data_IF_339890090131
#
_entry.id   IF_339890090131
#
_cell.length_a   1.000
_cell.length_b   1.000
_cell.length_c   1.000
_cell.angle_alpha   90.00
_cell.angle_beta   90.00
_cell.angle_gamma   90.00
#
_symmetry.space_group_name_H-M   'P 1'
#
loop_
_entity.id
_entity.type
_entity.pdbx_description
1 polymer ?
#
# COMPACT_ATOMS: atom_id res chain seq x y z
N UNK A 1 8.76 38.53 2.67
CA UNK A 1 7.41 38.84 2.09
C UNK A 1 6.71 37.45 2.05
N UNK A 2 7.57 36.58 2.48
CA UNK A 2 7.20 35.21 1.45
C UNK A 2 6.73 34.10 2.69
N UNK A 3 6.72 34.60 3.98
CA UNK A 3 6.24 33.24 4.86
C UNK A 3 5.05 33.82 5.57
N UNK A 4 4.45 34.68 5.12
CA UNK A 4 3.32 34.87 5.48
C UNK A 4 1.87 34.19 4.12
N UNK A 5 2.44 34.16 3.43
CA UNK A 5 1.55 33.44 2.11
C UNK A 5 1.54 31.95 2.64
N UNK A 6 2.47 31.36 3.38
CA UNK A 6 3.15 29.75 3.54
C UNK A 6 1.88 29.54 4.83
N UNK A 7 2.00 30.47 5.30
CA UNK A 7 0.70 30.43 7.01
C UNK A 7 -0.42 30.11 6.52
N UNK A 8 -1.07 31.11 5.53
CA UNK A 8 -2.16 31.36 4.88
C UNK A 8 -2.60 30.05 4.16
N UNK A 9 -1.95 29.71 3.17
CA UNK A 9 -2.33 28.05 2.48
C UNK A 9 -2.21 27.30 3.55
N UNK A 10 -1.28 26.93 4.77
CA UNK A 10 -1.79 25.66 5.51
C UNK A 10 -2.88 26.02 6.52
N UNK A 11 -3.53 26.91 6.77
CA UNK A 11 -4.56 27.43 7.10
C UNK A 11 -5.99 27.34 6.58
N UNK A 12 -5.84 27.61 5.25
CA UNK A 12 -6.86 26.76 4.40
C UNK A 12 -6.78 25.00 4.12
N UNK A 13 -5.45 24.89 3.98
CA UNK A 13 -6.12 23.47 4.12
C UNK A 13 -6.13 22.99 5.35
N UNK A 14 -6.20 23.24 6.35
CA UNK A 14 -7.14 22.74 7.76
C UNK A 14 -8.42 23.12 7.94
N UNK A 15 -8.98 24.29 6.90
CA UNK A 15 -10.35 24.44 7.19
C UNK A 15 -11.15 23.50 6.17
N UNK A 16 -10.25 22.41 5.04
CA UNK A 16 -10.52 21.66 4.14
C UNK A 16 -11.04 20.53 4.96
N UNK A 17 -10.85 20.15 6.53
CA UNK A 17 -10.96 19.25 6.53
C UNK A 17 -12.92 18.83 7.82
N UNK A 18 -13.61 18.96 7.22
CA UNK A 18 -14.91 18.75 7.10
C UNK A 18 -15.40 18.23 6.71
N UNK A 19 -14.83 17.48 5.46
CA UNK A 19 -15.13 15.86 4.79
C UNK A 19 -15.48 15.04 5.61
N UNK A 20 -16.50 14.28 6.14
CA UNK A 20 -17.45 13.39 6.85
C UNK A 20 -16.45 12.29 5.47
N UNK A 21 -15.64 11.80 6.02
CA UNK A 21 -14.86 10.82 5.16
C UNK A 21 -15.33 9.30 5.41
N UNK A 22 -16.64 9.01 4.22
CA UNK A 22 -17.27 7.72 4.28
C UNK A 22 -16.15 6.38 4.18
N UNK A 23 -16.00 5.90 5.04
CA UNK A 23 -15.22 5.03 5.06
C UNK A 23 -15.41 4.26 3.77
N UNK A 24 -13.86 3.72 2.65
CA UNK A 24 -13.98 3.22 1.84
C UNK A 24 -14.02 1.38 1.75
N UNK A 25 -15.28 1.62 1.18
CA UNK A 25 -16.00 -0.38 1.34
C UNK A 25 -14.95 -0.72 -0.14
N UNK A 26 -13.93 -1.78 -0.05
CA UNK A 26 -13.46 -2.31 -0.84
C UNK A 26 -13.52 -3.97 -0.82
N UNK A 27 -14.74 -4.37 -1.59
CA UNK A 27 -14.99 -5.61 -1.54
C UNK A 27 -13.54 -6.81 -1.42
N UNK A 28 -12.76 -6.00 -2.70
CA UNK A 28 -11.60 -7.04 -2.99
C UNK A 28 -10.42 -7.56 -1.77
N UNK A 29 -11.20 -6.40 -0.80
CA UNK A 29 -10.15 -6.72 0.58
C UNK A 29 -10.50 -7.83 1.88
N UNK A 30 -11.58 -8.35 1.14
CA UNK A 30 -12.58 -9.23 1.69
C UNK A 30 -11.86 -10.55 1.36
N UNK A 31 -10.99 -10.67 0.09
CA UNK A 31 -10.89 -12.08 -0.69
C UNK A 31 -9.62 -12.05 -0.18
N UNK A 32 -8.61 -11.74 0.31
CA UNK A 32 -7.28 -11.88 1.23
C UNK A 32 -7.46 -11.74 2.71
N UNK A 33 -7.04 -12.85 3.29
CA UNK A 33 -7.23 -12.93 4.93
C UNK A 33 -6.65 -11.93 5.08
N UNK A 34 -5.49 -11.35 5.28
CA UNK A 34 -4.89 -9.70 5.80
C UNK A 34 -5.49 -8.93 5.24
N UNK A 35 -6.28 -8.67 4.40
CA UNK A 35 -6.57 -7.53 3.61
C UNK A 35 -5.73 -7.14 1.82
N UNK A 36 -6.56 -6.47 1.55
CA UNK A 36 -5.27 -5.72 0.67
C UNK A 36 -3.96 -5.20 0.85
N UNK A 37 -3.12 -6.18 0.65
CA UNK A 37 -1.74 -5.47 0.60
C UNK A 37 -1.29 -3.94 -0.25
N UNK A 38 -0.63 -2.97 0.62
CA UNK A 38 -0.12 -1.96 -0.16
C UNK A 38 0.85 -1.77 -0.67
N UNK A 39 1.50 -1.59 -1.64
CA UNK A 39 2.54 -1.15 -2.38
C UNK A 39 3.65 -0.35 -1.43
N UNK A 40 4.75 -0.55 -1.27
CA UNK A 40 6.02 0.33 -0.18
C UNK A 40 6.08 1.55 -1.01
N UNK A 41 5.66 1.81 -2.03
CA UNK A 41 6.05 3.17 -2.59
C UNK A 41 5.71 4.20 -2.30
N UNK A 42 6.61 5.13 -2.10
CA UNK A 42 6.31 6.93 -1.27
C UNK A 42 6.06 7.71 -2.50
N UNK A 43 5.52 8.57 -2.23
CA UNK A 43 4.85 9.37 -2.97
C UNK A 43 5.71 10.16 -4.23
N UNK A 44 6.99 10.23 -4.72
CA UNK A 44 7.89 9.96 -5.68
C UNK A 44 8.02 8.76 -6.30
N UNK A 45 7.88 7.91 -6.15
CA UNK A 45 7.73 6.19 -6.77
C UNK A 45 6.33 6.09 -7.35
N UNK A 46 5.22 6.29 -6.54
CA UNK A 46 4.09 6.50 -6.80
C UNK A 46 4.04 7.05 -8.48
N UNK A 47 4.19 8.21 -8.53
CA UNK A 47 4.36 9.03 -9.58
C UNK A 47 5.23 8.57 -10.77
N UNK A 48 6.09 7.80 -10.69
CA UNK A 48 6.84 6.83 -11.38
C UNK A 48 6.11 5.46 -11.89
N UNK A 49 4.18 4.99 -11.69
CA UNK A 49 4.14 4.01 -11.61
C UNK A 49 4.68 3.06 -11.00
N UNK A 50 5.27 3.32 -9.73
CA UNK A 50 5.56 2.82 -8.31
C UNK A 50 7.16 2.20 -8.72
N UNK A 51 8.18 2.99 -9.69
CA UNK A 51 9.30 2.61 -9.71
C UNK A 51 10.35 2.61 -8.66
N UNK A 52 10.96 1.83 -8.15
CA UNK A 52 11.89 2.04 -7.00
C UNK A 52 12.46 1.37 -6.49
N UNK A 53 12.79 -0.15 -7.26
CA UNK A 53 13.49 -1.37 -7.11
C UNK A 53 14.95 -0.61 -7.79
N UNK A 54 14.95 -0.20 -9.33
CA UNK A 54 16.42 0.58 -9.70
C UNK A 54 16.53 1.57 -9.49
N UNK A 55 15.37 3.00 -8.65
CA UNK A 55 15.48 3.98 -8.97
C UNK A 55 15.96 4.30 -7.59
N UNK A 56 17.30 4.45 -7.09
CA UNK A 56 18.00 5.14 -6.17
C UNK A 56 18.19 6.74 -5.86
N UNK A 57 17.53 7.28 -5.47
CA UNK A 57 17.55 9.27 -5.60
C UNK A 57 18.44 9.57 -4.35
N UNK A 58 19.41 10.99 -4.64
CA UNK A 58 19.51 11.83 -3.34
C UNK A 58 18.77 12.13 -2.39
N UNK A 59 17.47 12.45 -2.91
CA UNK A 59 16.67 13.22 -2.10
C UNK A 59 15.91 13.02 -1.59
N UNK A 60 15.32 11.48 -1.93
CA UNK A 60 14.30 10.61 -1.45
C UNK A 60 14.92 9.76 -0.77
N UNK A 61 14.09 8.88 0.15
CA UNK A 61 14.12 7.48 0.70
C UNK A 61 13.47 6.48 -0.44
N UNK A 62 14.55 5.07 -0.06
CA UNK A 62 14.21 4.27 -0.90
C UNK A 62 13.35 2.94 0.05
N UNK A 63 12.38 3.26 -0.06
CA UNK A 63 11.61 1.53 1.02
C UNK A 63 11.62 0.29 0.42
N UNK A 64 11.28 0.23 -1.10
CA UNK A 64 11.46 -0.52 -1.76
C UNK A 64 12.64 -1.96 -2.09
N UNK A 65 13.79 -1.07 -2.45
CA UNK A 65 15.24 -2.07 -2.24
C UNK A 65 15.87 -1.03 -1.48
N UNK A 66 16.10 -2.11 -0.19
CA UNK A 66 16.93 -1.26 0.86
C UNK A 66 18.47 -1.14 0.45
N UNK A 67 19.07 -1.70 -0.35
CA UNK A 67 20.45 -1.32 -1.24
C UNK A 67 20.40 0.24 -2.19
N UNK A 68 19.23 0.45 -2.76
CA UNK A 68 19.53 1.85 -3.03
C UNK A 68 18.80 2.71 -1.70
N UNK A 69 19.25 2.40 -0.74
CA UNK A 69 19.28 3.54 0.10
C UNK A 69 20.68 4.15 0.50
N UNK A 70 22.12 3.62 -0.25
CA UNK A 70 23.34 4.20 -0.33
C UNK A 70 23.51 5.34 -1.22
N UNK A 71 22.47 5.31 -1.92
CA UNK A 71 22.49 6.77 -2.79
C UNK A 71 22.00 8.42 -2.01
N UNK A 72 21.21 7.91 -1.00
CA UNK A 72 20.53 9.05 0.25
C UNK A 72 21.56 9.67 0.20
N UNK A 73 22.16 11.12 0.33
CA UNK A 73 22.92 11.85 0.76
C UNK A 73 22.85 12.59 2.25
N UNK A 74 21.59 12.25 2.65
CA UNK A 74 21.05 13.56 3.42
C UNK A 74 20.37 13.09 4.39
N UNK A 75 20.06 13.37 5.73
CA UNK A 75 19.53 13.20 7.05
C UNK A 75 17.96 13.16 6.47
N UNK A 76 17.22 12.35 6.45
CA UNK A 76 15.98 12.61 5.30
C UNK A 76 14.58 12.22 6.06
N UNK A 77 13.63 12.92 6.75
CA UNK A 77 12.91 13.04 7.04
C UNK A 77 11.69 12.71 5.79
N UNK A 78 10.92 11.94 5.84
CA UNK A 78 9.74 11.57 5.03
C UNK A 78 7.90 11.44 5.63
N UNK A 79 7.66 12.09 4.99
CA UNK A 79 6.22 11.86 5.63
C UNK A 79 5.33 11.71 4.34
N UNK A 80 3.99 10.67 4.16
CA UNK A 80 2.99 11.27 3.03
C UNK A 80 1.83 10.75 3.55
N UNK A 81 0.69 11.38 3.34
CA UNK A 81 -0.96 11.45 3.49
C UNK A 81 -1.69 11.15 2.34
N UNK A 82 -2.18 9.75 2.08
CA UNK A 82 -2.70 9.20 1.00
C UNK A 82 -4.02 9.05 1.13
N UNK A 83 -5.00 10.05 0.03
CA UNK A 83 -6.53 9.68 0.29
C UNK A 83 -6.84 8.97 -1.31
N UNK A 84 -8.09 8.26 -1.40
CA UNK A 84 -8.27 7.54 -2.08
C UNK A 84 -9.73 7.17 -2.47
N UNK A 85 -10.66 7.78 -3.68
CA UNK A 85 -11.88 7.38 -3.96
C UNK A 85 -12.15 6.31 -5.05
N UNK A 86 -12.83 5.69 -4.50
CA UNK A 86 -12.90 4.65 -5.67
C UNK A 86 -14.35 4.07 -5.96
N UNK A 87 -14.50 3.80 -7.13
CA UNK A 87 -16.26 3.88 -7.99
C UNK A 87 -15.98 2.26 -8.15
N UNK A 88 -17.05 1.62 -7.24
CA UNK A 88 -17.00 0.00 -7.58
C UNK A 88 -19.04 -0.17 -8.70
N UNK A 89 -18.62 -0.79 -9.07
CA UNK A 89 -19.64 -1.07 -11.10
C UNK A 89 -19.65 -2.50 -10.88
N UNK A 90 -21.06 -2.92 -10.62
CA UNK A 90 -21.73 -3.96 -11.07
C UNK A 90 -22.70 -4.20 -11.49
N UNK A 91 -23.30 -5.29 -12.21
CA UNK A 91 -24.13 -5.29 -13.22
C UNK A 91 -25.57 -4.37 -12.77
N UNK A 92 -25.68 -4.11 -11.61
CA UNK A 92 -27.20 -3.75 -10.93
C UNK A 92 -26.67 -2.35 -10.24
N UNK A 93 -25.48 -1.93 -9.26
CA UNK A 93 -25.26 -0.61 -8.69
C UNK A 93 -24.21 -0.17 -8.69
N UNK A 94 -24.12 1.07 -8.60
CA UNK A 94 -22.63 1.82 -8.68
C UNK A 94 -22.35 2.55 -7.16
N UNK A 95 -21.58 2.17 -6.64
CA UNK A 95 -21.33 2.89 -5.47
C UNK A 95 -19.60 3.40 -5.12
N UNK A 96 -19.75 4.79 -4.53
CA UNK A 96 -18.56 5.81 -4.91
C UNK A 96 -18.25 5.59 -2.81
N UNK A 97 -16.84 5.69 -3.02
CA UNK A 97 -16.47 5.58 -1.41
C UNK A 97 -15.49 6.16 -1.44
N UNK A 98 -14.63 7.02 -0.18
CA UNK A 98 -13.54 7.65 -0.13
C UNK A 98 -12.51 7.59 0.96
N UNK A 99 -10.91 7.22 1.17
CA UNK A 99 -10.70 7.46 2.24
C UNK A 99 -9.78 7.77 2.16
N UNK A 100 -9.36 8.54 3.79
CA UNK A 100 -7.66 8.93 3.76
C UNK A 100 -7.07 8.66 4.77
N UNK A 101 -5.46 8.17 5.03
CA UNK A 101 -4.88 7.52 5.78
C UNK A 101 -3.33 8.46 5.93
N UNK A 102 -2.67 8.15 6.75
CA UNK A 102 -1.10 8.51 7.09
C UNK A 102 -0.56 6.90 6.13
N UNK A 103 -0.05 7.43 4.68
CA UNK A 103 0.58 6.11 3.50
C UNK A 103 1.97 6.02 4.41
N UNK A 104 2.78 6.77 5.31
CA UNK A 104 4.22 6.44 5.31
C UNK A 104 5.14 7.36 6.52
N UNK A 105 5.60 7.31 7.25
CA UNK A 105 6.75 8.00 7.67
C UNK A 105 8.24 7.13 7.58
N UNK A 106 8.58 8.43 7.55
CA UNK A 106 10.88 8.04 7.35
C UNK A 106 11.64 8.69 8.15
N UNK A 107 12.41 8.02 8.14
CA UNK A 107 13.55 8.84 8.64
C UNK A 107 14.85 7.64 8.38
N UNK A 108 16.01 8.98 7.23
CA UNK A 108 17.19 7.84 6.81
C UNK A 108 18.17 8.63 7.46
N UNK A 109 19.24 8.14 7.91
CA UNK A 109 21.22 8.57 7.76
C UNK A 109 21.78 8.25 7.47
N UNK A 110 22.83 8.65 6.72
CA UNK A 110 23.77 8.36 6.04
C UNK A 110 24.99 7.81 7.73
N UNK A 111 24.89 6.84 7.80
CA UNK A 111 25.73 6.86 9.16
C UNK A 111 27.23 6.58 8.37
N UNK A 112 27.96 6.83 7.49
CA UNK A 112 29.41 7.20 6.85
C UNK A 112 29.30 7.77 6.08
N UNK A 113 30.05 8.42 5.76
CA UNK A 113 30.00 9.62 4.95
C UNK A 113 30.40 9.24 3.54
N UNK A 114 29.46 9.78 2.75
CA UNK A 114 29.88 9.57 1.51
C UNK A 114 28.82 8.09 0.75
N UNK A 115 27.72 8.02 1.46
CA UNK A 115 26.62 6.78 1.88
C UNK A 115 27.41 5.44 1.34
N UNK A 116 28.60 5.21 1.89
CA UNK A 116 28.98 4.24 1.83
C UNK A 116 28.60 2.79 3.18
N UNK A 117 27.21 3.51 4.11
CA UNK A 117 26.69 2.69 4.62
C UNK A 117 25.33 4.17 5.40
N UNK A 118 23.71 3.78 4.53
CA UNK A 118 22.99 4.18 4.97
C UNK A 118 22.00 3.32 5.65
N UNK A 119 21.07 3.88 7.22
CA UNK A 119 20.13 3.16 7.94
C UNK A 119 19.35 4.41 7.45
N UNK A 120 17.90 3.34 7.64
CA UNK A 120 16.72 3.98 7.80
C UNK A 120 15.68 2.95 8.35
N UNK A 121 14.51 3.69 9.18
CA UNK A 121 13.49 3.31 9.94
C UNK A 121 12.49 3.92 9.52
N UNK A 122 11.22 3.23 9.73
CA UNK A 122 9.65 4.03 9.81
C UNK A 122 8.85 3.06 9.97
N UNK A 123 7.44 3.67 9.54
CA UNK A 123 6.23 2.70 9.57
C UNK A 123 5.28 3.01 8.28
N UNK A 124 4.65 2.23 7.78
CA UNK A 124 3.65 2.37 6.89
C UNK A 124 2.51 1.11 6.95
N UNK A 125 1.36 1.59 6.32
CA UNK A 125 0.77 1.01 6.30
C UNK A 125 0.77 -0.46 5.66
N UNK A 126 0.63 -1.92 6.25
CA UNK A 126 0.96 -2.79 5.25
C UNK A 126 0.14 -3.72 4.60
N UNK A 127 -1.30 -3.37 5.63
CA UNK A 127 -2.70 -4.00 4.40
C UNK A 127 -3.54 -3.21 5.10
N UNK A 128 -4.92 -3.53 4.50
CA UNK A 128 -6.64 -2.64 4.99
C UNK A 128 -7.70 -3.62 4.55
N UNK A 129 -8.23 -4.22 5.55
CA UNK A 129 -9.72 -4.60 5.22
C UNK A 129 -10.91 -3.38 5.84
N UNK A 130 -11.33 -3.13 4.52
CA UNK A 130 -12.88 -2.77 4.63
C UNK A 130 -14.04 -2.87 3.89
N UNK A 131 -14.70 -3.58 3.96
CA UNK A 131 -15.58 -3.96 3.29
C UNK A 131 -17.04 -3.95 3.79
N UNK A 132 -17.92 -3.40 3.44
CA UNK A 132 -19.71 -4.45 3.55
C UNK A 132 -20.24 -4.56 2.18
N UNK A 133 -20.66 -5.49 2.32
CA UNK A 133 -21.47 -6.84 1.48
C UNK A 133 -22.60 -7.02 1.65
N UNK A 134 -23.63 -7.31 1.06
CA UNK A 134 -25.09 -7.30 1.08
C UNK A 134 -25.19 -9.01 0.43
N UNK A 135 -25.72 -9.89 0.78
CA UNK A 135 -26.40 -10.85 0.14
C UNK A 135 -28.08 -11.50 0.59
N UNK A 136 -28.73 -11.50 -0.09
CA UNK A 136 -30.04 -12.17 0.00
C UNK A 136 -30.04 -13.38 -0.47
N UNK A 137 -30.64 -14.53 0.72
CA UNK A 137 -30.65 -15.76 -0.40
C UNK A 137 -32.12 -16.43 0.46
N UNK A 138 -32.80 -17.26 -0.40
CA UNK A 138 -34.16 -18.38 -0.33
C UNK A 138 -33.59 -19.02 0.63
N UNK A 139 -34.71 -19.48 2.08
CA UNK A 139 -34.53 -19.96 2.74
C UNK A 139 -35.35 -21.35 2.27
N UNK A 140 -34.73 -22.66 2.13
CA UNK A 140 -34.37 -24.01 1.56
C UNK A 140 -35.70 -24.80 2.78
N UNK A 141 -37.02 -25.36 2.99
CA UNK A 141 -37.48 -26.17 3.57
C UNK A 141 -37.03 -27.24 3.58
N UNK A 142 -37.33 -28.68 4.58
CA UNK A 142 -36.67 -29.47 4.56
C UNK A 142 -37.35 -30.68 3.40
N UNK A 143 -38.03 -30.28 2.95
CA UNK A 143 -38.29 -31.07 1.80
C UNK A 143 -37.64 -30.51 0.50
N UNK A 144 -36.52 -29.56 0.38
CA UNK A 144 -35.75 -28.76 -0.34
C UNK A 144 -36.43 -27.89 -1.12
N UNK A 145 -37.79 -27.46 -0.74
CA UNK A 145 -38.22 -26.62 -1.89
C UNK A 145 -38.06 -25.24 -1.28
N UNK A 146 -37.98 -24.37 -1.93
CA UNK A 146 -37.72 -22.61 -1.45
C UNK A 146 -38.74 -22.34 -0.96
N UNK A 147 -38.65 -21.82 0.55
CA UNK A 147 -39.64 -20.68 1.24
C UNK A 147 -40.05 -19.47 0.83
N UNK A 148 -41.05 -18.75 1.15
CA UNK A 148 -41.38 -17.37 1.04
C UNK A 148 -40.38 -16.44 1.60
N UNK A 149 -39.47 -16.91 3.09
CA UNK A 149 -38.67 -16.51 3.86
C UNK A 149 -37.17 -16.14 2.99
N UNK A 150 -36.56 -14.96 3.27
CA UNK A 150 -35.48 -15.03 2.82
C UNK A 150 -34.59 -14.65 3.67
N UNK A 151 -33.26 -14.66 3.84
CA UNK A 151 -32.49 -14.30 5.07
C UNK A 151 -31.36 -13.64 4.00
N UNK A 152 -31.17 -12.34 4.98
CA UNK A 152 -30.59 -11.13 4.41
C UNK A 152 -29.62 -11.22 5.29
N UNK A 153 -28.20 -11.32 4.73
CA UNK A 153 -26.62 -11.59 4.86
C UNK A 153 -26.42 -10.09 4.86
N UNK A 154 -25.49 -9.24 5.77
CA UNK A 154 -24.24 -7.94 6.00
C UNK A 154 -23.57 -8.97 6.33
N UNK A 155 -22.05 -8.87 5.39
CA UNK A 155 -21.00 -8.77 5.68
C UNK A 155 -20.18 -7.52 5.88
N UNK A 156 -19.66 -7.37 7.49
CA UNK A 156 -18.83 -5.97 7.51
C UNK A 156 -17.02 -6.59 7.59
N UNK A 157 -16.56 -5.89 7.15
CA UNK A 157 -14.64 -6.28 7.62
C UNK A 157 -14.63 -4.98 7.74
N UNK A 158 -12.94 -4.64 9.10
CA UNK A 158 -12.68 -3.42 9.30
C UNK A 158 -10.97 -4.00 9.84
N UNK A 159 -10.49 -3.06 9.67
CA UNK A 159 -8.94 -3.40 10.43
C UNK A 159 -7.89 -3.14 9.35
N UNK A 160 -6.81 -3.60 9.62
CA UNK A 160 -5.57 -3.08 8.92
C UNK A 160 -4.41 -3.81 9.78
N UNK A 161 -3.15 -4.27 8.56
CA UNK A 161 -1.82 -4.35 9.22
C UNK A 161 -0.81 -2.93 9.07
N UNK A 162 -0.08 -2.85 10.32
CA UNK A 162 1.05 -1.84 9.95
C UNK A 162 2.17 -2.36 10.24
N UNK A 163 3.04 -1.57 9.35
CA UNK A 163 4.60 -2.61 9.61
C UNK A 163 5.33 -1.41 10.11
N UNK A 164 6.12 -1.89 11.12
CA UNK A 164 7.52 -0.71 11.54
C UNK A 164 8.67 -1.70 10.77
N UNK A 165 9.53 -0.86 10.40
CA UNK A 165 10.95 -1.32 9.36
C UNK A 165 12.08 -0.83 9.93
N UNK A 166 13.25 -1.29 9.42
CA UNK A 166 14.38 -0.95 9.96
C UNK A 166 15.36 -1.43 8.66
N UNK A 167 16.09 -0.47 7.81
CA UNK A 167 16.81 -0.91 6.68
C UNK A 167 17.85 -0.59 6.90
N UNK A 168 18.90 -0.93 6.54
CA UNK A 168 20.24 -0.80 5.85
C UNK A 168 20.56 -1.45 4.54
N UNK A 169 21.27 0.19 3.90
CA UNK A 169 22.15 -0.04 2.47
C UNK A 169 23.64 -0.03 3.14
N UNK A 170 24.32 -0.85 2.25
CA UNK A 170 25.88 -0.78 2.65
C UNK A 170 26.43 -0.92 0.80
N UNK A 171 27.26 -0.16 0.62
CA UNK A 171 27.94 0.29 -0.81
C UNK A 171 29.15 -0.82 -0.59
N UNK A 172 29.27 -1.53 -1.03
CA UNK A 172 30.13 -2.89 -1.75
C UNK A 172 31.51 -2.19 -2.62
N UNK A 173 30.88 -2.18 -3.26
CA UNK A 173 32.08 -0.86 -3.99
C UNK A 173 31.64 0.03 -4.78
N UNK A 174 32.28 0.90 -5.70
CA UNK A 174 31.78 1.90 -6.34
C UNK A 174 30.53 1.85 -7.06
N UNK A 175 30.15 0.50 -7.75
CA UNK A 175 29.24 0.46 -8.60
C UNK A 175 28.06 -0.64 -7.95
N UNK A 176 28.46 -1.39 -6.50
CA UNK A 176 27.55 -2.25 -6.29
C UNK A 176 26.79 -2.27 -4.24
N UNK A 177 25.83 -1.77 -4.74
CA UNK A 177 25.61 -2.24 -3.30
C UNK A 177 24.45 -3.68 -2.52
N UNK A 178 24.70 -3.71 -1.52
CA UNK A 178 23.59 -4.79 -0.73
C UNK A 178 22.84 -4.17 0.65
N UNK A 179 21.64 -4.35 0.78
CA UNK A 179 20.72 -4.09 1.60
C UNK A 179 20.28 -5.29 2.14
N UNK A 180 19.59 -4.73 2.98
CA UNK A 180 18.70 -5.52 4.53
C UNK A 180 17.54 -4.51 5.18
N UNK A 181 16.66 -5.10 5.18
CA UNK A 181 15.42 -4.62 5.77
C UNK A 181 15.05 -6.03 6.58
N UNK A 182 15.06 -5.32 8.05
CA UNK A 182 14.21 -6.41 8.79
C UNK A 182 12.38 -5.30 8.99
N UNK A 183 11.41 -5.98 9.15
CA UNK A 183 10.20 -4.94 9.72
C UNK A 183 9.51 -6.07 10.64
N UNK A 184 8.51 -5.57 11.19
CA UNK A 184 7.56 -6.34 12.50
C UNK A 184 6.30 -5.58 12.10
N UNK A 185 5.33 -6.71 11.37
CA UNK A 185 3.98 -6.52 11.14
C UNK A 185 3.12 -6.81 11.86
N UNK A 186 2.50 -6.05 12.50
CA UNK A 186 1.28 -5.80 13.66
C UNK A 186 -0.44 -5.50 13.08
N UNK A 187 -1.13 -5.80 13.74
CA UNK A 187 -2.55 -4.86 13.73
C UNK A 187 -3.60 -6.04 14.37
N UNK A 188 -4.76 -5.84 13.95
CA UNK A 188 -5.81 -6.41 14.20
C UNK A 188 -7.06 -6.18 12.54
N UNK A 189 -7.58 -7.42 12.84
CA UNK A 189 -8.30 -7.47 11.79
C UNK A 189 -9.79 -7.86 12.16
N UNK A 190 -10.82 -7.23 11.75
CA UNK A 190 -12.20 -7.84 12.42
C UNK A 190 -13.47 -7.96 11.09
N UNK A 191 -14.24 -8.77 11.13
CA UNK A 191 -15.31 -9.46 10.71
C UNK A 191 -16.52 -9.37 11.23
N UNK A 192 -17.40 -8.93 10.59
CA UNK A 192 -18.90 -9.28 11.37
C UNK A 192 -20.11 -9.69 10.43
N UNK A 193 -20.58 -11.10 10.93
CA UNK A 193 -21.49 -11.77 9.55
C UNK A 193 -22.71 -11.27 10.49
N UNK A 194 -23.93 -10.31 10.39
CA UNK A 194 -25.04 -10.81 11.06
C UNK A 194 -25.90 -11.09 9.85
N UNK A 195 -26.94 -12.08 10.39
CA UNK A 195 -27.89 -12.50 9.80
C UNK A 195 -29.49 -12.30 10.26
N UNK A 196 -30.07 -12.16 9.05
CA UNK A 196 -31.96 -11.63 9.89
C UNK A 196 -32.80 -12.33 8.43
N UNK A 197 -33.83 -12.76 9.45
CA UNK A 197 -34.88 -13.57 8.75
C UNK A 197 -36.23 -12.48 7.97
N UNK A 198 -35.76 -12.51 6.81
CA UNK A 198 -37.31 -11.62 6.23
C UNK A 198 -38.27 -11.53 7.25
N UNK A 199 -39.42 -12.47 7.50
CA UNK A 199 -40.53 -12.44 8.24
C UNK A 199 -40.33 -13.42 9.29
N UNK A 200 -39.40 -13.66 10.35
CA UNK A 200 -39.13 -13.69 11.46
C UNK A 200 -38.23 -12.73 12.19
N UNK A 201 -38.89 -11.77 12.66
CA UNK A 201 -37.53 -10.78 12.87
C UNK A 201 -36.73 -10.89 14.41
N UNK A 202 -37.53 -11.89 15.16
CA UNK A 202 -36.57 -12.66 16.10
C UNK A 202 -35.39 -13.45 16.18
N UNK A 203 -35.01 -13.76 14.66
CA UNK A 203 -33.81 -14.42 14.27
C UNK A 203 -33.16 -13.72 13.53
N UNK A 204 -32.35 -13.03 14.19
CA UNK A 204 -31.22 -11.97 14.68
C UNK A 204 -30.08 -12.96 14.78
N UNK A 205 -28.94 -13.14 14.20
CA UNK A 205 -27.62 -13.54 14.72
C UNK A 205 -26.54 -13.10 14.41
N UNK A 206 -25.42 -12.49 14.73
CA UNK A 206 -24.59 -12.19 14.74
C UNK A 206 -23.38 -12.56 14.90
N UNK A 207 -22.78 -13.39 13.96
CA UNK A 207 -21.07 -13.66 14.14
C UNK A 207 -20.02 -12.41 14.19
N UNK A 208 -19.18 -12.29 15.37
CA UNK A 208 -18.32 -11.55 15.74
C UNK A 208 -16.91 -12.08 15.24
N UNK A 209 -15.94 -11.77 14.30
CA UNK A 209 -14.62 -12.38 14.44
C UNK A 209 -13.62 -11.38 14.79
N UNK A 210 -12.79 -11.47 15.36
CA UNK A 210 -11.34 -10.93 15.86
C UNK A 210 -9.87 -11.30 15.68
N UNK A 211 -9.11 -11.06 14.58
CA UNK A 211 -7.92 -11.46 14.94
C UNK A 211 -6.78 -10.66 14.72
N UNK A 212 -6.02 -10.70 15.78
CA UNK A 212 -4.63 -9.94 16.16
C UNK A 212 -3.76 -10.61 16.16
N UNK A 213 -2.74 -9.87 14.82
CA UNK A 213 -1.77 -10.33 14.23
C UNK A 213 -0.12 -9.53 14.96
N UNK A 214 0.73 -10.48 14.79
CA UNK A 214 2.14 -9.81 15.00
C UNK A 214 3.30 -10.91 14.27
N UNK A 215 4.14 -10.53 13.79
CA UNK A 215 5.35 -11.16 12.98
C UNK A 215 6.06 -10.44 12.19
N UNK A 216 7.47 -11.03 12.40
CA UNK A 216 8.59 -10.24 11.39
C UNK A 216 8.29 -10.52 10.14
N UNK A 217 8.83 -10.10 9.16
CA UNK A 217 9.52 -10.07 7.65
C UNK A 217 10.60 -9.85 7.72
N UNK A 218 11.59 -10.06 6.41
CA UNK A 218 12.62 -10.04 5.79
C UNK A 218 12.86 -9.70 4.46
N UNK A 219 13.44 -8.52 4.47
CA UNK A 219 13.36 -8.16 2.87
C UNK A 219 15.52 -8.37 2.39
N UNK A 220 15.79 -8.58 1.01
CA UNK A 220 17.19 -8.26 0.91
C UNK A 220 17.04 -7.31 -0.89
N UNK A 221 17.74 -7.16 -1.22
CA UNK A 221 18.15 -5.91 -2.19
C UNK A 221 19.80 -5.98 -2.27
N UNK A 222 19.91 -5.66 -3.66
CA UNK A 222 21.08 -5.68 -4.44
C UNK A 222 20.98 -4.84 -5.72
N UNK A 223 21.97 -3.72 -5.29
CA UNK A 223 21.71 -2.61 -6.46
C UNK A 223 23.31 -2.38 -7.41
N UNK A 224 22.93 -2.33 -8.87
CA UNK A 224 24.25 -1.76 -9.20
C UNK A 224 24.02 -0.61 -10.34
N UNK A 225 24.84 0.63 -10.27
CA UNK A 225 24.51 1.73 -10.65
C UNK A 225 26.33 1.33 -11.48
N UNK A 226 26.18 1.55 -12.79
CA UNK A 226 27.57 2.09 -13.78
C UNK A 226 27.05 3.63 -14.57
N UNK A 227 28.64 4.31 -14.33
CA UNK A 227 28.26 5.10 -15.08
C UNK A 227 28.83 4.83 -16.75
N UNK A 228 28.23 5.43 -17.66
CA UNK A 228 28.36 4.82 -19.20
C UNK A 228 29.16 6.11 -19.96
N UNK A 229 28.51 7.34 -19.42
CA UNK A 229 29.39 8.66 -20.07
C UNK A 229 29.11 9.89 -18.91
N UNK A 230 29.82 10.53 -19.22
CA UNK A 230 29.52 12.33 -17.68
C UNK A 230 27.99 12.11 -17.16
N UNK A 231 27.91 11.76 -16.34
CA UNK A 231 26.33 12.21 -15.62
C UNK A 231 25.28 11.18 -16.19
N UNK A 232 25.49 9.90 -17.18
CA UNK A 232 24.57 8.99 -17.64
C UNK A 232 25.17 7.78 -16.94
N UNK A 233 24.10 7.41 -16.56
CA UNK A 233 24.19 5.78 -15.60
C UNK A 233 22.97 4.79 -15.99
N UNK A 234 23.24 3.50 -16.31
CA UNK A 234 22.09 2.53 -15.76
C UNK A 234 22.49 2.22 -14.54
N UNK A 235 21.30 1.63 -13.98
CA UNK A 235 21.10 1.04 -12.64
C UNK A 235 20.39 -0.02 -12.93
N UNK A 236 20.48 -0.87 -12.14
CA UNK A 236 19.84 -2.29 -12.01
C UNK A 236 19.70 -2.67 -10.30
N UNK A 237 18.60 -2.96 -9.91
CA UNK A 237 18.24 -3.34 -9.19
C UNK A 237 17.34 -5.01 -8.94
N UNK A 238 17.92 -5.77 -7.63
CA UNK A 238 17.01 -7.06 -7.45
C UNK A 238 16.78 -6.61 -5.96
N UNK A 239 15.40 -7.20 -5.58
CA UNK A 239 14.91 -7.19 -4.21
C UNK A 239 14.67 -8.89 -4.12
N UNK A 240 14.71 -9.42 -3.18
CA UNK A 240 14.23 -10.81 -2.50
C UNK A 240 13.61 -10.26 -1.04
N UNK A 241 11.93 -10.32 -0.82
CA UNK A 241 11.13 -10.03 0.21
C UNK A 241 11.15 -12.27 0.73
N UNK A 242 11.30 -12.24 1.69
CA UNK A 242 11.30 -14.07 2.32
C UNK A 242 9.74 -13.80 2.62
N UNK A 243 9.44 -15.68 2.44
CA UNK A 243 8.26 -15.73 3.04
C UNK A 243 8.33 -15.88 4.49
N UNK A 244 7.10 -15.72 4.53
CA UNK A 244 7.04 -15.18 6.09
C UNK A 244 5.65 -16.68 6.56
N UNK A 245 5.50 -16.80 7.48
CA UNK A 245 4.24 -17.56 8.06
C UNK A 245 3.52 -16.28 9.22
N UNK A 246 2.76 -15.68 8.67
CA UNK A 246 2.39 -14.50 10.18
C UNK A 246 1.17 -15.51 11.20
N UNK A 247 1.75 -15.41 12.48
CA UNK A 247 1.15 -15.81 13.24
C UNK A 247 -0.33 -15.06 13.78
N UNK A 248 -1.21 -15.19 14.01
CA UNK A 248 -2.50 -14.30 14.85
C UNK A 248 -3.14 -15.66 15.76
N UNK A 249 -3.61 -14.58 16.77
CA UNK A 249 -4.48 -15.09 17.90
C UNK A 249 -5.70 -14.63 17.23
N UNK A 250 -7.06 -15.52 17.12
CA UNK A 250 -8.29 -15.40 16.61
C UNK A 250 -8.78 -15.55 18.31
N UNK A 251 -10.53 -14.80 18.21
CA UNK A 251 -11.30 -14.99 18.79
C UNK A 251 -12.85 -14.91 18.08
N UNK A 252 -13.90 -15.36 18.12
CA UNK A 252 -15.37 -15.48 17.76
C UNK A 252 -16.18 -16.07 18.74
N UNK A 253 -17.45 -15.10 18.48
CA UNK A 253 -18.16 -15.30 19.61
C UNK A 253 -19.73 -14.71 18.58
N UNK A 254 -20.33 -15.72 18.66
CA UNK A 254 -22.04 -16.04 18.24
C UNK A 254 -22.89 -15.35 19.21
N UNK A 255 -23.83 -14.22 19.16
CA UNK A 255 -24.45 -13.32 19.28
C UNK A 255 -26.07 -13.80 18.76
N UNK A 256 -26.82 -14.10 19.92
CA UNK A 256 -28.40 -13.79 19.41
C UNK A 256 -29.27 -12.31 19.79
N UNK A 257 -29.55 -11.60 18.87
CA UNK A 257 -30.10 -10.27 19.57
C UNK A 257 -31.37 -10.04 18.80
N UNK A 258 -32.04 -9.46 19.95
CA UNK A 258 -33.88 -9.24 19.41
C UNK A 258 -33.18 -7.51 18.32
N UNK A 259 -33.99 -7.98 17.19
CA UNK A 259 -33.97 -7.31 16.43
C UNK A 259 -34.44 -5.56 16.93
N UNK A 260 -34.06 -4.32 16.86
CA UNK A 260 -34.27 -3.25 17.25
C UNK A 260 -34.51 -2.84 18.60
N UNK A 261 -33.50 -3.90 19.14
CA UNK A 261 -33.39 -4.12 20.66
C UNK A 261 -31.66 -3.86 20.74
N UNK A 262 -31.27 -3.72 21.93
CA UNK A 262 -29.07 -3.79 22.72
C UNK A 262 -29.72 -4.92 23.58
N UNK A 263 -30.85 -5.53 23.94
CA UNK A 263 -30.60 -6.95 24.14
C UNK A 263 -30.19 -8.00 23.43
N UNK A 264 -29.01 -8.55 24.23
CA UNK A 264 -28.40 -10.01 23.95
C UNK A 264 -29.09 -10.80 24.71
N UNK A 265 -29.61 -12.23 23.27
CA UNK A 265 -30.61 -12.83 24.25
C UNK A 265 -29.49 -14.10 24.41
N UNK A 266 -28.05 -14.04 23.59
CA UNK A 266 -27.80 -15.42 24.20
C UNK A 266 -26.38 -14.77 23.41
N UNK A 267 -25.24 -15.28 24.24
CA UNK A 267 -23.85 -15.13 23.42
C UNK A 267 -23.13 -16.54 23.77
N UNK A 268 -22.54 -17.02 22.83
CA UNK A 268 -21.54 -17.85 22.52
C UNK A 268 -20.40 -18.01 22.11
N UNK A 269 -19.62 -18.28 22.86
CA UNK A 269 -17.53 -17.86 22.81
C UNK A 269 -17.27 -19.44 21.73
N UNK A 270 -17.41 -19.09 20.38
CA UNK A 270 -16.45 -20.49 19.84
C UNK A 270 -15.63 -20.62 19.77
N UNK A 271 -14.56 -20.09 20.33
CA UNK A 271 -13.29 -19.58 20.64
C UNK A 271 -12.79 -18.32 21.12
N UNK A 272 -11.99 -18.89 22.06
CA UNK A 272 -10.80 -17.53 22.58
C UNK A 272 -9.54 -18.22 22.50
N UNK A 273 -8.86 -17.22 21.60
CA UNK A 273 -7.22 -17.58 21.74
C UNK A 273 -7.15 -18.72 20.73
N UNK A 274 -7.88 -18.89 19.67
CA UNK A 274 -7.08 -19.54 18.54
C UNK A 274 -5.96 -19.09 17.30
N UNK A 275 -4.84 -19.69 17.88
CA UNK A 275 -3.43 -19.65 17.39
C UNK A 275 -3.81 -20.08 15.71
N UNK A 276 -3.59 -19.16 14.79
CA UNK A 276 -3.65 -19.42 12.88
C UNK A 276 -2.67 -18.85 12.53
N UNK A 277 -2.28 -19.81 11.03
CA UNK A 277 -0.78 -19.32 10.85
C UNK A 277 -1.23 -18.68 9.24
N UNK A 278 -0.87 -17.55 8.95
CA UNK A 278 -1.57 -17.13 7.50
C UNK A 278 0.09 -17.11 6.36
N UNK A 279 0.18 -17.57 5.41
CA UNK A 279 1.70 -17.98 4.88
C UNK A 279 1.44 -16.53 3.64
N UNK A 280 2.76 -15.47 3.70
CA UNK A 280 2.91 -14.77 2.85
C UNK A 280 3.84 -15.38 2.22
N UNK A 281 3.91 -14.92 0.78
CA UNK A 281 4.61 -15.86 -0.01
C UNK A 281 6.11 -14.99 -0.03
N UNK A 282 7.06 -15.61 -0.80
CA UNK A 282 8.67 -14.95 -1.19
C UNK A 282 8.22 -13.90 -2.28
N UNK A 283 8.60 -13.04 -1.91
CA UNK A 283 8.22 -12.30 -3.80
C UNK A 283 9.45 -11.72 -4.13
N UNK A 284 9.66 -11.89 -5.68
CA UNK A 284 11.11 -11.54 -6.33
C UNK A 284 10.98 -10.27 -7.04
N UNK A 285 11.61 -9.03 -7.09
CA UNK A 285 11.64 -8.19 -8.09
C UNK A 285 12.91 -7.93 -8.93
N UNK A 286 13.00 -7.21 -9.76
CA UNK A 286 13.79 -6.80 -11.06
C UNK A 286 13.50 -5.50 -11.55
N UNK A 287 14.37 -4.47 -11.64
CA UNK A 287 14.40 -3.21 -12.18
C UNK A 287 15.59 -2.92 -12.61
N UNK A 288 15.55 -2.19 -14.09
CA UNK A 288 16.54 -1.46 -14.30
C UNK A 288 15.89 0.08 -15.01
N UNK A 289 16.76 0.63 -14.69
CA UNK A 289 16.75 2.11 -14.76
C UNK A 289 17.97 2.87 -15.56
N UNK A 290 17.33 3.97 -16.70
CA UNK A 290 18.48 4.31 -17.18
C UNK A 290 18.52 6.29 -16.62
N UNK A 291 19.48 6.90 -16.19
CA UNK A 291 19.52 8.22 -15.37
C UNK A 291 20.60 8.90 -16.45
N UNK A 292 20.45 10.31 -16.19
CA UNK A 292 21.10 11.55 -16.87
C UNK A 292 20.57 12.47 -15.60
N UNK A 293 21.67 12.47 -14.76
CA UNK A 293 21.85 13.08 -13.37
C UNK A 293 21.16 14.23 -13.42
N UNK A 294 19.93 14.89 -12.45
CA UNK A 294 19.47 15.96 -12.85
C UNK A 294 18.33 16.70 -14.08
N UNK A 295 18.24 15.85 -14.72
CA UNK A 295 17.37 16.00 -15.98
C UNK A 295 16.29 14.57 -16.36
N UNK A 296 17.01 13.40 -16.55
CA UNK A 296 15.79 12.70 -16.89
C UNK A 296 16.02 11.31 -16.21
N UNK A 297 15.41 10.26 -15.84
CA UNK A 297 15.62 9.01 -15.28
C UNK A 297 14.34 8.53 -16.26
N UNK A 298 14.36 7.31 -16.49
CA UNK A 298 13.31 6.42 -17.30
C UNK A 298 13.67 4.82 -16.42
N UNK A 299 12.56 4.18 -15.94
CA UNK A 299 12.49 3.23 -15.26
C UNK A 299 11.83 2.18 -15.45
N UNK A 300 11.99 0.61 -16.13
CA UNK A 300 11.15 -0.14 -16.61
C UNK A 300 11.64 -1.73 -15.12
N UNK A 301 10.34 -1.85 -14.10
CA UNK A 301 10.41 -3.26 -13.08
C UNK A 301 9.55 -4.20 -13.25
N UNK A 302 9.94 -5.46 -12.86
CA UNK A 302 9.07 -6.33 -12.65
C UNK A 302 9.11 -7.31 -11.22
N UNK A 303 7.92 -7.61 -11.31
CA UNK A 303 7.68 -8.04 -9.66
C UNK A 303 6.93 -9.25 -9.73
N UNK A 304 6.99 -10.42 -9.08
CA UNK A 304 6.49 -11.96 -9.16
C UNK A 304 6.15 -12.24 -7.41
N UNK A 305 4.90 -12.75 -7.22
CA UNK A 305 5.22 -13.51 -5.91
C UNK A 305 4.25 -15.27 -6.15
N UNK A 306 4.55 -15.80 -5.37
CA UNK A 306 4.34 -17.40 -5.85
C UNK A 306 3.46 -17.77 -4.74
N UNK A 307 1.89 -17.28 -4.62
CA UNK A 307 0.81 -17.48 -3.63
C UNK A 307 -0.10 -18.77 -4.05
N UNK A 308 0.50 -19.65 -4.76
CA UNK A 308 0.16 -20.79 -4.81
C UNK A 308 -0.07 -21.66 -3.63
N UNK A 309 0.64 -21.89 -2.01
CA UNK A 309 0.71 -22.27 -1.17
C UNK A 309 0.33 -21.59 -0.12
N UNK A 310 -0.01 -20.32 -0.53
CA UNK A 310 -0.41 -19.46 0.82
C UNK A 310 -1.76 -20.32 1.20
N UNK A 311 -1.99 -20.76 2.13
CA UNK A 311 -3.02 -21.67 2.60
C UNK A 311 -4.02 -20.54 3.40
N UNK A 312 -5.17 -20.98 3.41
CA UNK A 312 -6.25 -20.15 4.13
C UNK A 312 -6.64 -19.88 5.41
N UNK A 313 -6.34 -18.78 5.81
CA UNK A 313 -6.45 -18.56 7.35
C UNK A 313 -7.76 -19.08 7.66
N UNK A 314 -8.73 -18.52 7.25
CA UNK A 314 -10.12 -18.67 7.18
C UNK A 314 -10.80 -20.13 6.25
N UNK A 315 -12.28 -20.77 6.30
CA UNK A 315 -12.58 -21.69 5.98
C UNK A 315 -13.15 -20.47 4.52
N UNK A 316 -12.25 -20.08 3.76
CA UNK A 316 -12.27 -18.94 3.12
C UNK A 316 -12.79 -19.58 1.66
N UNK A 317 -13.51 -19.88 0.71
CA UNK A 317 -14.31 -20.41 -0.38
C UNK A 317 -13.29 -20.22 -1.62
N UNK A 318 -12.63 -19.01 -1.82
CA UNK A 318 -11.49 -18.81 -2.46
C UNK A 318 -10.42 -19.06 -1.97
N UNK A 319 -10.21 -20.64 -2.35
CA UNK A 319 -9.05 -21.45 -1.70
C UNK A 319 -7.61 -21.38 -3.17
N UNK A 320 -8.11 -20.76 -4.04
CA UNK A 320 -7.02 -21.03 -4.89
C UNK A 320 -6.59 -19.48 -5.16
N UNK A 321 -5.02 -19.38 -4.91
CA UNK A 321 -4.54 -18.20 -5.30
C UNK A 321 -3.72 -18.63 -6.37
N UNK A 322 -3.07 -17.82 -7.46
CA UNK A 322 -2.14 -17.95 -8.11
C UNK A 322 -1.34 -16.73 -7.99
N UNK A 323 0.45 -17.25 -9.21
CA UNK A 323 1.33 -15.99 -8.87
C UNK A 323 0.52 -15.07 -9.12
N UNK A 324 0.86 -13.87 -8.64
CA UNK A 324 0.50 -12.35 -8.90
C UNK A 324 2.06 -11.92 -9.73
N UNK A 325 1.75 -10.66 -10.66
CA UNK A 325 2.63 -9.83 -11.18
C UNK A 325 2.55 -8.74 -11.43
N UNK A 326 3.46 -7.94 -11.59
CA UNK A 326 3.37 -6.35 -11.38
C UNK A 326 4.07 -5.87 -12.97
N UNK A 327 4.23 -4.92 -13.30
CA UNK A 327 5.09 -4.56 -13.78
C UNK A 327 4.86 -2.99 -13.67
N UNK A 328 5.70 -2.12 -13.82
CA UNK A 328 5.95 -0.50 -13.36
C UNK A 328 6.51 0.00 -14.36
N UNK A 329 6.49 0.60 -14.96
CA UNK A 329 7.28 1.69 -15.75
C UNK A 329 6.86 3.43 -15.93
N UNK A 330 8.22 4.14 -15.52
CA UNK A 330 8.20 5.61 -15.57
C UNK A 330 9.27 6.20 -16.24
N UNK A 331 8.65 7.63 -16.30
CA UNK A 331 9.94 8.48 -16.20
C UNK A 331 9.31 9.63 -15.74
N UNK A 332 10.71 9.99 -15.42
CA UNK A 332 10.93 11.50 -14.29
C UNK A 332 11.79 12.49 -15.02
N UNK A 333 11.47 14.01 -15.32
CA UNK A 333 11.79 14.82 -15.97
C UNK A 333 12.14 16.10 -15.60
N UNK A 334 13.44 16.69 -15.42
CA UNK A 334 13.80 18.02 -14.68
C UNK A 334 14.49 19.04 -15.76
N UNK A 335 13.34 19.85 -16.34
CA UNK A 335 13.68 20.84 -17.34
C UNK A 335 15.25 21.51 -17.03
N UNK A 336 15.25 21.92 -15.87
CA UNK A 336 16.55 22.71 -15.83
C UNK A 336 16.38 22.78 -14.23
N UNK A 337 17.22 22.28 -14.07
CA UNK A 337 17.56 21.90 -11.92
C UNK A 337 17.93 23.25 -11.55
N UNK A 338 19.33 23.78 -12.07
CA UNK A 338 19.78 24.65 -11.94
C UNK A 338 19.46 26.34 -12.08
N UNK A 339 18.08 26.33 -12.71
CA UNK A 339 17.69 27.78 -12.90
C UNK A 339 17.02 27.99 -11.90
N UNK A 340 17.24 29.58 -11.88
CA UNK A 340 17.13 30.51 -10.97
C UNK A 340 16.28 31.50 -10.78
N UNK A 341 15.67 31.76 -12.39
CA UNK A 341 15.08 32.49 -12.49
C UNK A 341 13.25 31.72 -12.94
N UNK A 342 13.47 30.50 -13.05
CA UNK A 342 12.04 30.00 -13.55
C UNK A 342 11.79 28.69 -12.61
N UNK A 343 10.70 29.01 -11.46
CA UNK A 343 10.55 27.65 -10.60
C UNK A 343 9.93 26.76 -11.52
N UNK A 344 9.45 26.45 -12.32
CA UNK A 344 8.75 25.41 -12.77
C UNK A 344 9.49 24.92 -13.74
N UNK A 345 10.85 25.41 -14.13
CA UNK A 345 12.17 24.53 -14.94
C UNK A 345 12.50 23.59 -13.60
N UNK A 346 13.04 23.77 -12.37
CA UNK A 346 13.29 22.94 -11.41
C UNK A 346 12.39 22.01 -10.84
N UNK A 347 11.15 21.77 -11.22
CA UNK A 347 10.33 20.93 -10.62
C UNK A 347 10.36 19.87 -11.36
N UNK A 348 10.16 18.71 -10.66
CA UNK A 348 10.53 17.37 -11.43
C UNK A 348 8.94 16.97 -11.16
N UNK A 349 8.77 16.48 -12.73
CA UNK A 349 7.60 16.09 -13.58
C UNK A 349 7.96 14.54 -13.54
N UNK A 350 6.82 13.95 -12.97
CA UNK A 350 6.66 12.54 -13.07
C UNK A 350 5.68 11.95 -14.04
N UNK A 351 5.72 11.06 -14.69
CA UNK A 351 4.85 10.08 -15.27
C UNK A 351 4.90 8.17 -15.53
N UNK A 352 3.92 7.66 -15.28
CA UNK A 352 4.17 6.19 -15.06
C UNK A 352 3.03 5.39 -15.59
N UNK A 353 3.24 4.08 -15.60
CA UNK A 353 2.14 3.03 -16.29
C UNK A 353 2.28 2.00 -14.97
N UNK A 354 1.32 1.12 -14.23
CA UNK A 354 1.21 0.34 -13.25
C UNK A 354 0.35 -0.76 -14.12
N UNK A 355 0.78 -1.98 -14.55
CA UNK A 355 0.01 -3.30 -14.53
C UNK A 355 0.06 -4.37 -14.00
N UNK A 356 -0.89 -4.68 -12.88
CA UNK A 356 -1.04 -5.67 -11.43
C UNK A 356 -2.43 -7.02 -12.10
N UNK A 357 -1.51 -8.40 -11.91
CA UNK A 357 -2.14 -8.88 -12.01
C UNK A 357 -2.00 -9.59 -10.50
N UNK A 358 -3.67 -10.24 -9.95
CA UNK A 358 -3.70 -10.07 -8.56
C UNK A 358 -3.55 -11.62 -8.30
N UNK A 359 -3.50 -12.28 -6.81
CA UNK A 359 -3.06 -13.64 -6.83
C UNK A 359 -4.66 -14.38 -6.81
N UNK A 360 -5.35 -13.44 -6.24
CA UNK A 360 -6.74 -13.84 -6.51
C UNK A 360 -7.73 -14.50 -7.72
N UNK A 361 -8.36 -15.35 -7.91
CA UNK A 361 -9.38 -15.95 -8.54
C UNK A 361 -10.57 -15.70 -8.12
N UNK A 362 -11.32 -14.94 -9.26
CA UNK A 362 -13.17 -14.92 -9.02
C UNK A 362 -13.39 -15.76 -10.79
N UNK A 363 -14.33 -16.74 -10.35
CA UNK A 363 -15.12 -17.23 -11.11
C UNK A 363 -13.92 -17.92 -12.31
N UNK A 364 -12.94 -18.04 -12.07
CA UNK A 364 -11.64 -18.83 -12.81
C UNK A 364 -11.02 -17.99 -13.71
N UNK A 365 -11.25 -16.44 -12.95
CA UNK A 365 -9.95 -15.44 -13.72
C UNK A 365 -9.50 -14.62 -12.33
N UNK A 366 -8.23 -14.56 -13.21
CA UNK A 366 -7.41 -13.68 -12.15
C UNK A 366 -8.03 -11.74 -12.45
N UNK A 367 -8.12 -11.26 -11.63
CA UNK A 367 -8.56 -9.95 -11.79
C UNK A 367 -7.18 -9.23 -11.93
N UNK A 368 -6.92 -8.09 -12.89
CA UNK A 368 -6.09 -6.98 -13.59
C UNK A 368 -6.58 -5.56 -13.30
N UNK A 369 -5.35 -4.94 -12.55
CA UNK A 369 -4.94 -3.67 -12.48
C UNK A 369 -4.26 -3.08 -13.36
N UNK A 370 -4.88 -1.77 -14.02
CA UNK A 370 -4.07 -0.96 -15.00
C UNK A 370 -4.44 0.21 -14.58
N UNK A 371 -3.21 0.59 -14.25
CA UNK A 371 -3.40 2.35 -13.92
C UNK A 371 -2.18 3.23 -14.47
N UNK A 372 -2.60 4.70 -14.74
CA UNK A 372 -2.06 5.44 -15.14
C UNK A 372 -1.16 6.28 -13.45
N UNK A 373 -0.20 6.58 -13.79
CA UNK A 373 0.37 7.70 -12.60
C UNK A 373 0.82 9.06 -12.93
N UNK A 374 0.92 10.39 -12.25
CA UNK A 374 1.13 11.40 -12.39
C UNK A 374 2.31 11.88 -10.90
N UNK A 375 2.80 12.65 -11.33
CA UNK A 375 3.67 13.13 -10.30
C UNK A 375 4.81 14.16 -10.12
N UNK A 376 4.70 14.99 -9.49
CA UNK A 376 5.83 16.37 -9.45
C UNK A 376 5.90 16.26 -7.61
N UNK A 377 7.27 16.79 -8.10
CA UNK A 377 8.16 17.25 -6.59
C UNK A 377 8.33 18.41 -7.04
N UNK A 378 8.02 19.44 -5.98
CA UNK A 378 8.23 20.91 -5.61
C UNK A 378 9.37 20.97 -5.02
N UNK A 379 9.99 22.09 -5.48
CA UNK A 379 11.60 22.06 -4.21
C UNK A 379 11.09 23.03 -3.41
N UNK A 380 11.19 22.98 -1.98
CA UNK A 380 11.47 24.00 -0.65
C UNK A 380 13.09 24.19 -0.86
N UNK A 381 13.05 25.31 -0.45
CA UNK A 381 14.44 25.97 0.20
C UNK A 381 15.47 25.12 -0.99
N UNK A 382 16.57 24.71 -0.75
CA UNK A 382 18.16 24.27 -1.11
C UNK A 382 17.93 22.74 -1.30
N UNK A 383 17.45 21.80 -0.64
CA UNK A 383 17.56 20.65 -0.28
C UNK A 383 16.24 19.64 -0.02
N UNK A 384 15.09 20.05 0.16
CA UNK A 384 13.77 19.93 0.07
C UNK A 384 12.73 19.84 -0.50
N UNK A 385 11.63 18.83 -0.53
CA UNK A 385 10.76 18.87 -1.69
C UNK A 385 9.58 18.56 -1.04
N UNK A 386 8.21 18.47 -1.78
CA UNK A 386 7.47 18.24 -1.24
C UNK A 386 6.54 17.50 -2.67
N UNK A 387 6.40 16.44 -2.27
CA UNK A 387 5.83 15.35 -3.59
C UNK A 387 4.67 15.28 -3.71
N UNK A 388 4.25 15.55 -4.80
CA UNK A 388 2.61 15.13 -5.37
C UNK A 388 2.40 14.02 -6.18
N UNK A 389 1.77 12.94 -5.45
CA UNK A 389 1.59 11.84 -6.42
C UNK A 389 0.04 11.43 -6.70
N UNK A 390 -0.48 11.53 -7.86
CA UNK A 390 -1.90 11.10 -8.57
C UNK A 390 -1.63 9.59 -9.43
N UNK A 391 -2.56 8.55 -9.13
CA UNK A 391 -2.75 7.10 -9.22
C UNK A 391 -4.14 7.20 -10.43
N UNK A 392 -4.29 6.78 -11.29
CA UNK A 392 -5.94 6.43 -11.72
C UNK A 392 -5.92 5.41 -12.31
N UNK A 393 -6.85 4.33 -11.93
CA UNK A 393 -6.55 2.95 -12.71
C UNK A 393 -8.28 2.46 -12.47
N UNK A 394 -7.33 0.92 -12.81
CA UNK A 394 -8.72 0.36 -13.57
C UNK A 394 -8.75 -1.30 -13.07
N UNK A 395 -9.30 -1.78 -12.04
CA UNK A 395 -9.68 -3.01 -11.48
C UNK A 395 -10.74 -4.14 -11.92
N UNK A 396 -10.89 -5.77 -11.92
CA UNK A 396 -11.19 -5.93 -12.42
C UNK A 396 -12.11 -6.01 -14.00
N UNK A 397 -13.11 -6.58 -14.45
CA UNK A 397 -13.90 -6.30 -15.64
C UNK A 397 -15.14 -7.32 -15.00
N UNK A 398 -16.32 -6.56 -16.11
CA UNK A 398 -17.70 -6.65 -16.01
C UNK A 398 -18.17 -8.04 -15.93
N UNK A 399 -17.50 -7.98 -17.52
CA UNK A 399 -18.04 -9.32 -18.28
C UNK A 399 -17.29 -10.35 -17.75
N UNK A 400 -16.39 -10.62 -16.96
CA UNK A 400 -15.30 -11.69 -16.39
C UNK A 400 -15.90 -11.88 -14.86
N UNK A 401 -16.20 -11.09 -14.29
CA UNK A 401 -15.57 -11.54 -12.77
C UNK A 401 -17.10 -10.91 -12.32
N UNK A 402 -17.78 -9.84 -12.92
CA UNK A 402 -19.18 -9.13 -12.36
C UNK A 402 -19.33 -8.26 -11.64
N UNK A 403 -17.88 -7.61 -11.16
CA UNK A 403 -17.48 -6.35 -10.86
C UNK A 403 -16.14 -6.01 -11.01
N UNK A 404 -16.11 -4.71 -11.06
CA UNK A 404 -15.40 -3.35 -11.95
C UNK A 404 -15.30 -2.72 -10.95
N UNK A 405 -13.80 -1.91 -10.72
CA UNK A 405 -13.29 -0.69 -9.62
C UNK A 405 -12.98 -0.03 -10.92
N UNK A 406 -13.25 1.24 -10.89
CA UNK A 406 -12.54 2.31 -11.02
C UNK A 406 -12.21 3.30 -9.86
N UNK A 407 -10.36 3.72 -9.90
CA UNK A 407 -10.34 4.50 -8.95
C UNK A 407 -9.24 5.74 -9.10
N UNK A 408 -9.50 6.21 -7.94
CA UNK A 408 -7.99 7.97 -8.04
C UNK A 408 -7.67 8.12 -6.84
N UNK A 409 -6.24 7.67 -6.49
CA UNK A 409 -5.37 7.64 -5.43
C UNK A 409 -5.04 9.08 -6.01
N UNK A 410 -4.39 10.06 -4.59
CA UNK A 410 -3.71 10.98 -4.22
C UNK A 410 -3.17 11.25 -3.17
N UNK A 411 -1.78 10.99 -3.48
CA UNK A 411 -0.63 10.99 -2.50
C UNK A 411 -0.02 12.55 -2.50
N UNK A 412 0.01 13.17 -0.72
CA UNK A 412 1.03 14.41 -1.00
C UNK A 412 1.95 13.82 0.11
N UNK A 413 3.08 14.17 -0.11
CA UNK A 413 4.18 13.60 1.01
C UNK A 413 5.32 14.70 1.19
N UNK A 414 5.88 14.81 2.20
CA UNK A 414 6.91 15.78 2.21
C UNK A 414 8.43 15.33 2.54
N UNK A 415 9.57 15.68 1.60
CA UNK A 415 10.89 15.11 1.94
C UNK A 415 11.89 15.99 2.79
N UNK A 416 11.79 16.02 3.80
CA UNK A 416 12.67 17.21 4.44
C UNK A 416 14.07 16.36 4.61
N UNK A 417 15.34 17.60 4.24
CA UNK A 417 16.64 16.51 4.05
C UNK A 417 17.51 18.08 4.69
N UNK A 418 18.38 17.59 5.79
CA UNK A 418 19.34 18.40 6.18
C UNK A 418 20.70 17.64 6.12
N UNK A 419 22.06 18.09 6.14
CA UNK A 419 23.09 17.41 6.21
C UNK A 419 23.49 17.46 7.40
N UNK A 420 23.64 16.32 8.40
CA UNK A 420 24.08 15.81 9.66
C UNK A 420 25.76 15.95 9.57
N UNK A 421 26.45 15.70 10.69
CA UNK A 421 28.10 15.47 10.69
C UNK A 421 29.06 16.33 10.11
N UNK A 422 28.03 17.54 9.74
CA UNK A 422 29.52 18.77 9.91
C UNK A 422 30.05 18.93 10.76
N UNK A 423 31.68 18.59 11.43
CA UNK A 423 31.91 19.59 12.23
C UNK A 423 31.77 20.81 11.77
N UNK A 424 31.43 21.87 12.73
CA UNK A 424 31.58 22.90 12.57
C UNK A 424 33.10 23.62 12.89
N UNK A 425 33.32 24.40 11.86
CA UNK A 425 35.01 25.12 12.39
C UNK A 425 34.62 25.83 13.12
N UNK A 426 34.90 26.00 14.15
CA UNK A 426 35.07 27.60 14.94
C UNK A 426 36.24 27.96 14.00
N UNK A 427 36.39 29.04 13.69
CA UNK A 427 37.62 29.90 13.46
C UNK A 427 37.94 30.83 14.28
#
# INVERSE_FOLDING_TARGET
MQISSFKSILIYFFFLSNITIAQVTTPFSSLIPIGEIYDNSFANNLGMGGVGISNGSYWHLNNQNPAALVYNRFTTFEMGIASDVRQLVNNQTKDISGNGNINYIGFGVPIIKGGKWVASFGFNPYSSTNYKLYSENLIFGVDGNPTSALVNYNYDGSGGLTQIYFSNGIKLNNEFSFGFKGSYIFGELSSNISSKVSNEPQFYSNLFEKSSFNDNTFSTGLFYKKEIKDDKFIKIGFTYDFSTSLESNRFSQLERKIPNSLTVLVVDTIYNEKISQFNIPSSLGFGVSYEIIDKLSFGLEFRTSSWNNSSGYFDNPFKNYKRSYQISSGIEIIPDAENVSSFFRRVTYRGGLLIKKSPIIINSNQFNTTALTFGLSLPVGSISRVNIGIETGKRGNINKLSIKENYLKFIVGSSINNVWFIKRKFD
#
